data_IF_430895686984
#
_entry.id   IF_430895686984
#
_cell.length_a   1.000
_cell.length_b   1.000
_cell.length_c   1.000
_cell.angle_alpha   90.00
_cell.angle_beta   90.00
_cell.angle_gamma   90.00
#
_symmetry.space_group_name_H-M   'P 1'
#
loop_
_entity.id
_entity.type
_entity.pdbx_description
1 polymer ?
#
# COMPACT_ATOMS: atom_id res chain seq x y z
N UNK A 1 7.04 1.63 -13.71
CA UNK A 1 6.17 2.26 -12.14
C UNK A 1 4.47 2.55 -12.54
N UNK A 2 3.94 2.06 -11.47
CA UNK A 2 2.65 2.16 -11.50
C UNK A 2 1.99 2.69 -10.55
N UNK A 3 1.00 3.82 -10.08
CA UNK A 3 0.44 4.55 -9.17
C UNK A 3 -0.92 3.83 -8.92
N UNK A 4 -1.23 3.26 -7.44
CA UNK A 4 -2.54 2.79 -6.82
C UNK A 4 -2.75 3.68 -5.42
N UNK A 5 -4.04 4.66 -6.05
CA UNK A 5 -4.61 5.57 -5.20
C UNK A 5 -4.99 4.50 -3.66
N UNK A 6 -4.61 5.17 -2.58
CA UNK A 6 -4.84 4.87 -1.09
C UNK A 6 -6.43 4.55 -0.82
N UNK A 7 -7.36 5.70 -1.63
CA UNK A 7 -8.73 5.39 -1.50
C UNK A 7 -9.42 3.97 -2.23
N UNK A 8 -8.60 3.07 -2.80
CA UNK A 8 -8.62 1.88 -3.39
C UNK A 8 -8.78 0.90 -2.40
N UNK A 9 -8.10 1.02 -1.11
CA UNK A 9 -7.93 0.22 0.19
C UNK A 9 -7.66 -1.35 -0.18
N UNK A 10 -6.28 -1.09 -1.30
CA UNK A 10 -5.50 -2.29 -2.02
C UNK A 10 -4.30 -2.60 -0.49
N UNK A 11 -3.91 -3.47 -1.16
CA UNK A 11 -2.61 -4.43 -0.49
C UNK A 11 -1.52 -3.81 -0.73
N UNK A 12 -1.52 -2.80 -2.06
CA UNK A 12 -0.57 -1.97 -2.14
C UNK A 12 -0.27 -0.81 -1.45
N UNK A 13 -1.11 -0.40 -0.82
CA UNK A 13 -1.63 0.78 0.51
C UNK A 13 -1.57 0.10 1.73
N UNK A 14 -2.05 -0.96 2.10
CA UNK A 14 -1.83 -1.69 3.49
C UNK A 14 -0.69 -1.62 4.02
N UNK A 15 -0.64 -1.53 5.71
CA UNK A 15 0.29 -1.61 6.82
C UNK A 15 0.84 -2.54 6.84
N UNK A 16 -0.09 -3.87 6.43
CA UNK A 16 -0.09 -5.30 6.57
C UNK A 16 0.92 -6.14 5.62
N UNK A 17 0.50 -5.38 4.14
CA UNK A 17 1.25 -5.87 2.74
C UNK A 17 2.82 -5.67 3.00
N UNK A 18 3.99 -7.06 2.86
CA UNK A 18 5.52 -6.40 2.70
C UNK A 18 6.09 -6.40 1.45
N UNK A 19 5.31 -6.42 0.36
CA UNK A 19 5.18 -6.60 -1.19
C UNK A 19 6.26 -5.06 -1.12
N UNK A 20 7.21 -4.69 -2.50
CA UNK A 20 7.74 -3.92 -2.51
C UNK A 20 6.79 -2.97 -2.88
N UNK A 21 6.84 -1.74 -2.86
CA UNK A 21 6.59 -0.65 -3.16
C UNK A 21 7.00 1.04 -2.19
N UNK A 22 6.82 2.04 -2.50
CA UNK A 22 6.91 3.38 -2.45
C UNK A 22 5.85 4.56 -2.41
N UNK A 23 5.98 5.24 -1.44
CA UNK A 23 4.97 6.53 -1.49
C UNK A 23 4.92 6.82 -3.00
N UNK A 24 3.88 7.16 -3.66
CA UNK A 24 4.10 8.27 -4.98
C UNK A 24 4.05 9.32 -4.98
N UNK A 25 4.05 10.52 -5.95
CA UNK A 25 4.66 11.52 -6.44
C UNK A 25 3.31 12.28 -5.86
N UNK A 26 2.33 11.54 -5.93
CA UNK A 26 0.90 12.65 -5.43
C UNK A 26 0.40 11.89 -3.67
N UNK A 27 0.64 12.53 -3.17
CA UNK A 27 -0.57 12.66 -2.05
C UNK A 27 -1.50 11.70 -1.76
N UNK A 28 -1.29 10.73 -1.32
CA UNK A 28 -2.68 9.22 -0.85
C UNK A 28 -2.28 8.40 -2.42
N UNK A 29 -0.94 8.72 -2.71
CA UNK A 29 -0.79 7.29 -3.96
C UNK A 29 -0.22 6.50 -3.28
N UNK A 30 0.37 5.15 -4.08
CA UNK A 30 1.59 4.24 -3.69
C UNK A 30 2.02 3.90 -5.02
N UNK A 31 3.55 3.93 -5.22
CA UNK A 31 4.19 3.62 -6.19
C UNK A 31 4.66 2.06 -6.20
N UNK A 32 4.07 1.41 -7.09
CA UNK A 32 4.40 -0.03 -7.30
C UNK A 32 5.15 -0.35 -8.82
N UNK A 33 6.52 -1.75 -8.61
CA UNK A 33 7.01 -1.73 -9.81
C UNK A 33 5.80 -2.42 -11.41
N UNK A 34 5.19 -3.32 -10.83
CA UNK A 34 4.21 -3.90 -11.44
C UNK A 34 3.05 -4.12 -10.86
N UNK A 35 1.44 -4.24 -11.60
CA UNK A 35 0.05 -4.43 -11.26
C UNK A 35 0.16 -5.96 -10.38
N UNK A 36 1.03 -6.74 -11.31
CA UNK A 36 1.42 -8.46 -10.29
C UNK A 36 2.06 -8.53 -9.56
N UNK A 37 3.02 -7.16 -8.89
CA UNK A 37 3.72 -7.81 -7.90
C UNK A 37 3.38 -8.22 -6.24
N UNK A 38 3.80 -8.99 -5.92
CA UNK A 38 3.14 -10.03 -5.43
C UNK A 38 4.32 -9.24 -3.77
N UNK A 39 3.66 -9.90 -2.50
CA UNK A 39 4.02 -9.54 -1.18
C UNK A 39 3.47 -10.38 -0.02
N UNK A 40 4.02 -10.54 1.13
CA UNK A 40 3.06 -11.95 2.33
C UNK A 40 2.43 -10.18 2.74
N UNK A 41 0.84 -10.78 2.89
CA UNK A 41 0.18 -10.19 4.21
C UNK A 41 1.16 -10.60 5.62
N UNK A 42 1.22 -9.59 6.41
CA UNK A 42 2.04 -9.72 8.05
C UNK A 42 0.45 -9.63 8.75
N UNK A 43 -0.27 -10.20 9.05
CA UNK A 43 -1.18 -9.83 10.37
C UNK A 43 -2.67 -9.77 9.64
N UNK A 44 -3.87 -10.35 9.96
CA UNK A 44 -4.69 -9.85 9.97
C UNK A 44 -5.03 -11.36 9.58
N UNK A 45 -6.76 -11.38 8.58
CA UNK A 45 -7.00 -12.67 8.55
C UNK A 45 -5.87 -13.39 7.00
N UNK A 46 -4.97 -12.47 6.27
CA UNK A 46 -4.28 -13.17 5.30
C UNK A 46 -3.12 -13.77 6.07
N UNK A 47 -2.73 -13.42 7.12
CA UNK A 47 -1.35 -14.08 7.69
C UNK A 47 -0.46 -14.94 7.08
N UNK A 48 0.67 -14.53 6.52
CA UNK A 48 1.54 -15.42 5.78
C UNK A 48 1.25 -15.99 4.24
N UNK A 49 0.21 -15.43 3.97
CA UNK A 49 -0.50 -15.13 2.31
C UNK A 49 0.39 -14.84 1.32
N UNK A 50 0.44 -14.75 0.05
CA UNK A 50 0.69 -14.48 -0.93
C UNK A 50 0.03 -13.27 -1.38
N UNK A 51 0.08 -12.02 -1.26
CA UNK A 51 -1.05 -10.90 -2.04
C UNK A 51 -0.72 -10.87 -3.14
N UNK A 52 -1.31 -9.90 -4.64
CA UNK A 52 -0.62 -8.79 -5.55
C UNK A 52 -1.33 -7.60 -4.72
N UNK A 53 -0.24 -6.91 -5.12
CA UNK A 53 -0.72 -4.94 -4.38
C UNK A 53 -1.91 -5.21 -4.91
N UNK A 54 -2.88 -5.27 -5.85
CA UNK A 54 -4.29 -4.85 -6.46
C UNK A 54 -5.19 -5.49 -5.62
N UNK A 55 -4.64 -6.80 -4.76
CA UNK A 55 -5.65 -7.32 -3.55
C UNK A 55 -6.11 -6.44 -2.67
N UNK A 56 -7.45 -7.13 -2.03
CA UNK A 56 -8.11 -6.35 -0.67
C UNK A 56 -8.52 -7.56 -0.17
N UNK A 57 -8.32 -7.38 1.34
CA UNK A 57 -8.25 -8.46 2.15
C UNK A 57 -9.50 -8.14 3.03
N UNK A 58 -10.14 -6.89 2.96
CA UNK A 58 -11.45 -6.51 3.72
C UNK A 58 -10.82 -5.66 5.06
N UNK A 59 -10.05 -5.85 5.95
CA UNK A 59 -9.24 -5.43 7.01
C UNK A 59 -7.96 -4.80 6.81
N UNK A 60 -7.93 -3.31 6.00
CA UNK A 60 -7.30 -2.64 5.48
C UNK A 60 -6.81 -1.62 6.83
N UNK A 61 -5.51 -1.47 6.57
CA UNK A 61 -5.23 -0.70 7.54
C UNK A 61 -4.04 0.62 6.77
N UNK A 62 -4.35 1.93 7.02
CA UNK A 62 -3.35 2.79 6.07
C UNK A 62 -1.85 2.32 6.44
N UNK A 63 -1.06 2.51 5.35
CA UNK A 63 0.32 2.38 5.41
C UNK A 63 0.76 3.41 5.73
N UNK A 64 1.49 3.29 7.23
CA UNK A 64 2.09 4.46 8.02
C UNK A 64 3.38 5.43 7.42
N UNK A 65 3.66 5.13 6.07
CA UNK A 65 4.71 6.04 5.66
C UNK A 65 4.05 6.86 4.65
N UNK A 66 2.71 6.87 4.32
CA UNK A 66 1.89 7.41 3.39
C UNK A 66 1.74 9.09 4.76
N UNK A 67 1.26 8.70 5.80
CA UNK A 67 0.76 9.43 6.97
C UNK A 67 2.18 10.52 6.96
N UNK A 68 3.12 10.08 7.14
CA UNK A 68 4.43 11.01 7.36
C UNK A 68 4.97 11.87 6.22
N UNK A 69 4.63 11.79 5.09
CA UNK A 69 4.75 12.50 4.07
C UNK A 69 3.36 13.35 3.78
N UNK A 70 2.26 13.04 4.65
CA UNK A 70 1.27 14.15 4.96
C UNK A 70 1.64 15.58 5.43
N UNK A 71 2.35 15.55 6.19
CA UNK A 71 2.74 16.70 7.24
C UNK A 71 3.64 17.97 6.76
N UNK A 72 4.40 17.54 5.28
CA UNK A 72 5.19 18.70 4.85
C UNK A 72 4.65 19.85 3.53
N UNK A 73 4.03 20.55 3.86
CA UNK A 73 3.03 21.48 3.65
C UNK A 73 2.00 22.46 3.32
N UNK A 74 1.62 23.95 4.07
CA UNK A 74 2.56 24.73 3.22
C UNK A 74 2.20 25.84 4.37
N UNK A 75 2.66 27.25 3.83
CA UNK A 75 3.67 28.50 4.49
C UNK A 75 3.23 28.91 5.37
#
# INVERSE_FOLDING_TARGET
MFFQPVDRKRCASCHRWSGPRAPGDLPGTVAIESETIAGLCVGGPWDGQERRARSACGHWVVWLALTLVSTTGNP
#
